data_IF_453399647204
#
_entry.id   IF_453399647204
#
_cell.length_a   1.000
_cell.length_b   1.000
_cell.length_c   1.000
_cell.angle_alpha   90.00
_cell.angle_beta   90.00
_cell.angle_gamma   90.00
#
_symmetry.space_group_name_H-M   'P 1'
#
loop_
_entity.id
_entity.type
_entity.pdbx_description
1 polymer ?
#
# COMPACT_ATOMS: atom_id res chain seq x y z
N UNK A 1 -18.20 -13.77 -7.55
CA UNK A 1 -18.45 -13.43 -6.57
C UNK A 1 -19.57 -12.01 -6.09
N UNK A 2 -20.84 -13.01 -5.25
CA UNK A 2 -21.47 -12.34 -5.13
C UNK A 2 -21.03 -11.28 -3.40
N UNK A 3 -20.19 -10.69 -3.23
CA UNK A 3 -19.37 -10.82 -2.31
C UNK A 3 -20.27 -9.23 -1.36
N UNK A 4 -21.20 -9.71 -0.59
CA UNK A 4 -21.36 -8.13 0.73
C UNK A 4 -20.60 -7.10 0.83
N UNK A 5 -20.25 -6.62 0.05
CA UNK A 5 -19.28 -5.40 -0.05
C UNK A 5 -20.23 -4.53 1.30
N UNK A 6 -18.88 -3.64 2.69
CA UNK A 6 -19.08 -3.24 3.54
C UNK A 6 -19.30 -1.85 2.79
N UNK A 7 -20.04 -1.00 1.87
CA UNK A 7 -20.54 0.02 1.46
C UNK A 7 -20.53 1.27 2.49
N UNK A 8 -19.39 2.18 2.42
CA UNK A 8 -19.87 3.63 2.69
C UNK A 8 -20.51 4.58 2.71
N UNK A 9 -21.15 4.38 1.08
CA UNK A 9 -22.58 4.83 0.94
C UNK A 9 -23.07 3.65 -0.19
N UNK A 10 -24.32 3.52 0.19
CA UNK A 10 -24.88 2.14 -0.83
C UNK A 10 -25.45 2.83 -2.18
N UNK A 11 -25.54 1.87 -2.85
CA UNK A 11 -25.94 2.18 -3.86
C UNK A 11 -27.49 2.83 -4.15
N UNK A 12 -27.68 3.19 -5.24
CA UNK A 12 -28.83 4.27 -4.93
C UNK A 12 -29.02 5.29 -4.03
N UNK A 13 -28.68 5.75 -3.46
CA UNK A 13 -28.60 6.84 -1.80
C UNK A 13 -28.94 7.37 -2.60
N UNK A 14 -27.96 8.40 -3.87
CA UNK A 14 -28.14 9.59 -4.39
C UNK A 14 -29.25 9.60 -5.71
N UNK A 15 -29.99 8.30 -5.57
CA UNK A 15 -30.46 7.96 -7.04
C UNK A 15 -30.33 6.78 -7.62
N UNK A 16 -30.73 6.74 -8.51
CA UNK A 16 -30.89 5.62 -9.61
C UNK A 16 -29.59 4.95 -10.15
N UNK A 17 -28.81 6.16 -10.37
CA UNK A 17 -27.51 6.02 -11.14
C UNK A 17 -26.43 5.84 -10.04
N UNK A 18 -26.42 5.84 -9.16
CA UNK A 18 -25.86 6.12 -7.82
C UNK A 18 -25.09 4.52 -7.13
N UNK A 19 -23.44 4.24 -7.78
CA UNK A 19 -22.91 2.92 -7.93
C UNK A 19 -22.88 2.52 -6.08
N UNK A 20 -22.77 3.58 -5.26
CA UNK A 20 -22.63 3.38 -3.79
C UNK A 20 -20.90 3.79 -3.92
N UNK A 21 -20.27 3.76 -2.73
CA UNK A 21 -18.67 3.47 -2.27
C UNK A 21 -18.59 2.70 -1.71
N UNK A 22 -17.15 2.02 -1.79
CA UNK A 22 -16.60 1.27 -0.73
C UNK A 22 -14.98 1.16 -0.87
N UNK A 23 -14.06 0.59 -0.42
CA UNK A 23 -12.77 0.55 -0.62
C UNK A 23 -12.13 -0.71 -0.49
N UNK A 24 -11.52 -1.47 -1.57
CA UNK A 24 -11.20 -2.51 -1.51
C UNK A 24 -10.00 -2.94 -0.54
N UNK A 25 -9.40 -1.96 0.56
CA UNK A 25 -8.70 -2.29 1.59
C UNK A 25 -9.47 -2.20 2.42
N UNK A 26 -10.50 -1.94 2.61
CA UNK A 26 -11.51 -2.49 3.81
C UNK A 26 -11.76 -3.59 4.07
N UNK A 27 -12.24 -3.67 2.78
CA UNK A 27 -12.85 -5.17 2.91
C UNK A 27 -11.61 -6.36 2.88
N UNK A 28 -10.35 -6.00 2.32
CA UNK A 28 -9.33 -7.14 2.31
C UNK A 28 -8.45 -7.22 3.62
N UNK A 29 -8.98 -5.92 4.81
CA UNK A 29 -7.61 -5.86 5.83
C UNK A 29 -8.66 -5.33 6.77
N UNK A 30 -9.37 -3.77 6.87
CA UNK A 30 -9.81 -3.58 7.81
C UNK A 30 -11.28 -3.98 8.57
N UNK A 31 -12.14 -4.69 7.98
CA UNK A 31 -13.04 -5.82 8.14
C UNK A 31 -12.70 -7.09 8.87
N UNK A 32 -11.81 -7.80 8.39
CA UNK A 32 -11.14 -9.11 9.23
C UNK A 32 -10.80 -8.78 10.17
N UNK A 33 -10.02 -7.62 10.80
CA UNK A 33 -9.42 -6.94 12.00
C UNK A 33 -10.57 -6.69 13.03
N UNK A 34 -11.65 -5.65 12.26
CA UNK A 34 -12.73 -5.76 13.30
C UNK A 34 -13.55 -6.80 13.47
N UNK A 35 -13.56 -8.21 12.44
CA UNK A 35 -14.03 -9.74 13.33
C UNK A 35 -13.25 -10.15 14.28
N UNK A 36 -12.27 -9.54 14.53
CA UNK A 36 -11.02 -10.38 15.21
C UNK A 36 -10.09 -11.35 15.05
N UNK A 37 -9.69 -11.17 13.56
CA UNK A 37 -8.37 -11.68 12.88
C UNK A 37 -7.53 -11.03 12.59
N UNK A 38 -7.24 -10.13 13.31
CA UNK A 38 -6.14 -9.11 13.52
C UNK A 38 -4.56 -10.10 13.24
N UNK A 39 -4.84 -10.81 14.33
CA UNK A 39 -3.09 -12.02 14.14
C UNK A 39 -3.25 -12.95 13.18
N UNK A 40 -4.38 -13.39 12.81
CA UNK A 40 -4.05 -14.19 11.67
C UNK A 40 -3.40 -13.52 10.77
N UNK A 41 -2.83 -15.09 9.64
CA UNK A 41 -1.93 -14.32 8.10
C UNK A 41 -3.21 -14.00 7.03
N UNK A 42 -2.34 -13.03 6.57
CA UNK A 42 -2.97 -12.07 5.60
C UNK A 42 -2.30 -12.39 4.23
N UNK A 43 -1.07 -13.21 4.59
CA UNK A 43 -0.21 -13.68 3.44
C UNK A 43 0.97 -14.52 3.84
N UNK A 44 0.43 -15.61 3.40
CA UNK A 44 1.87 -16.36 3.71
C UNK A 44 2.43 -17.22 2.81
N UNK A 45 3.79 -17.50 2.96
CA UNK A 45 4.68 -18.35 2.17
C UNK A 45 5.72 -17.15 1.96
N UNK A 46 6.24 -17.00 1.16
CA UNK A 46 7.30 -15.88 0.64
C UNK A 46 7.15 -14.32 1.02
N UNK A 47 5.37 -14.19 1.68
CA UNK A 47 5.61 -13.38 2.38
C UNK A 47 4.46 -13.85 3.87
N UNK A 48 5.05 -12.98 5.14
CA UNK A 48 4.70 -13.31 6.26
C UNK A 48 3.83 -12.40 6.88
N UNK A 49 2.70 -11.93 6.82
CA UNK A 49 1.73 -11.31 7.11
C UNK A 49 0.40 -11.27 7.75
N UNK A 50 0.76 -10.94 9.16
CA UNK A 50 -0.58 -10.91 9.41
C UNK A 50 -1.53 -10.01 9.28
N UNK A 51 -3.10 -9.65 9.22
CA UNK A 51 -3.94 -8.73 8.59
C UNK A 51 -3.17 -7.17 9.50
N UNK A 52 -2.69 -7.36 10.93
CA UNK A 52 -2.65 -5.91 11.81
C UNK A 52 -1.59 -5.63 10.80
N UNK A 53 -0.58 -6.09 10.71
CA UNK A 53 0.92 -5.69 9.95
C UNK A 53 0.91 -5.43 8.61
N UNK A 54 0.05 -6.39 8.08
CA UNK A 54 -0.24 -5.65 6.44
C UNK A 54 -1.34 -4.23 6.45
N UNK A 55 -2.04 -4.07 7.57
CA UNK A 55 -2.81 -2.86 7.66
C UNK A 55 -1.79 -1.38 8.28
N UNK A 56 -0.98 -1.94 9.10
CA UNK A 56 0.03 -0.97 9.24
C UNK A 56 0.54 -0.24 8.49
N UNK A 57 1.31 -1.13 7.72
CA UNK A 57 2.04 -1.06 7.06
C UNK A 57 1.28 0.02 5.40
N UNK A 58 0.34 -0.67 5.05
CA UNK A 58 -0.55 0.06 3.71
C UNK A 58 -0.91 1.21 4.27
N UNK A 59 -1.32 0.74 5.67
CA UNK A 59 -2.16 2.51 5.47
C UNK A 59 -1.28 3.63 5.83
N UNK A 60 0.12 3.44 6.87
CA UNK A 60 0.82 4.79 6.79
C UNK A 60 1.55 4.56 5.50
N UNK A 61 2.20 4.03 4.33
CA UNK A 61 2.72 4.38 3.12
C UNK A 61 1.12 5.03 2.17
N UNK A 62 -0.02 4.52 2.88
CA UNK A 62 -1.08 5.63 2.61
C UNK A 62 -0.69 7.04 2.58
N UNK A 63 -0.56 6.99 4.48
CA UNK A 63 -0.39 8.17 4.44
C UNK A 63 1.19 9.17 4.05
N UNK A 64 1.91 8.59 3.55
CA UNK A 64 3.07 9.02 2.90
C UNK A 64 2.20 9.85 1.46
N UNK A 65 1.48 8.57 0.84
CA UNK A 65 1.12 9.05 -0.66
C UNK A 65 0.87 10.55 -0.55
N UNK A 66 0.11 10.99 0.73
CA UNK A 66 -0.91 11.73 0.86
C UNK A 66 -0.02 12.90 1.20
N UNK A 67 1.02 12.76 1.82
CA UNK A 67 2.68 13.96 1.92
C UNK A 67 3.04 14.27 1.31
N UNK A 68 3.49 13.25 -0.05
CA UNK A 68 3.79 13.64 -1.61
C UNK A 68 2.98 14.79 -1.48
N UNK A 69 1.72 14.47 -2.33
CA UNK A 69 0.53 15.41 -2.97
C UNK A 69 -1.17 15.37 -2.08
N UNK A 70 -1.70 16.21 -1.77
CA UNK A 70 -2.93 16.34 -1.33
C UNK A 70 -4.01 17.58 -2.23
N UNK A 71 -4.79 16.31 -3.26
CA UNK A 71 -4.71 15.24 -2.29
C UNK A 71 -4.63 14.20 -2.80
N UNK A 72 -4.70 13.18 -2.95
CA UNK A 72 -3.00 12.08 -2.97
C UNK A 72 -2.95 11.85 -4.44
N UNK A 73 -1.89 11.45 -4.75
CA UNK A 73 -1.39 11.35 -6.35
C UNK A 73 -2.55 10.91 -6.68
N UNK A 74 -2.67 10.89 -8.12
CA UNK A 74 -3.43 10.25 -9.06
C UNK A 74 -3.30 8.87 -9.45
N UNK A 75 -1.90 8.73 -9.28
CA UNK A 75 -1.55 7.56 -9.91
C UNK A 75 0.50 7.16 -8.85
N UNK A 76 0.51 5.71 -8.64
CA UNK A 76 2.16 5.60 -8.49
C UNK A 76 2.52 4.95 -9.07
N UNK A 77 3.72 4.55 -10.07
CA UNK A 77 4.52 3.60 -10.82
C UNK A 77 4.96 2.58 -9.95
N UNK A 78 5.24 1.42 -10.19
CA UNK A 78 5.51 0.36 -9.03
C UNK A 78 6.76 -0.17 -9.99
N UNK A 79 8.25 -0.01 -9.92
CA UNK A 79 8.92 -0.73 -10.94
C UNK A 79 9.39 -2.16 -10.80
N UNK A 80 9.82 -2.50 -11.35
CA UNK A 80 9.86 -4.20 -11.74
C UNK A 80 11.37 -4.27 -10.52
N UNK A 81 11.42 -5.26 -9.89
CA UNK A 81 12.70 -5.82 -8.90
C UNK A 81 12.17 -5.26 -7.35
N UNK A 82 11.23 -4.73 -7.00
CA UNK A 82 10.44 -4.68 -5.81
C UNK A 82 10.26 -5.83 -5.02
N UNK A 83 10.55 -6.28 -3.84
CA UNK A 83 10.41 -7.67 -3.24
C UNK A 83 8.93 -7.42 -2.72
N UNK A 84 8.53 -8.74 -3.15
CA UNK A 84 6.76 -9.48 -3.32
C UNK A 84 6.02 -7.92 -1.90
N UNK A 85 7.00 -8.45 -0.60
CA UNK A 85 6.20 -7.88 0.42
C UNK A 85 5.63 -6.34 0.10
N UNK A 86 6.70 -5.41 -0.20
CA UNK A 86 7.23 -3.86 -0.69
C UNK A 86 5.83 -3.90 -1.46
N UNK A 87 6.20 -4.38 -2.89
CA UNK A 87 4.96 -4.37 -3.81
C UNK A 87 3.47 -4.40 -3.64
N UNK A 88 2.90 -5.66 -2.59
CA UNK A 88 1.65 -5.71 -2.23
C UNK A 88 1.65 -4.56 -1.02
N UNK A 89 2.33 -3.93 -0.04
CA UNK A 89 2.06 -3.56 0.09
C UNK A 89 2.10 -1.85 0.34
N UNK A 90 2.59 -1.57 -0.83
CA UNK A 90 2.55 -0.51 -2.03
C UNK A 90 1.42 -0.46 -2.65
N UNK A 91 0.95 -1.41 -3.27
CA UNK A 91 -0.47 -1.53 -3.86
C UNK A 91 -1.55 -0.96 -3.17
N UNK A 92 -1.23 -2.06 -1.38
CA UNK A 92 -2.45 -2.04 -0.77
C UNK A 92 -2.61 -0.20 -0.29
N UNK A 93 -1.52 0.20 0.04
CA UNK A 93 -1.55 1.70 0.28
C UNK A 93 -1.76 2.54 -0.46
N UNK A 94 -1.78 2.63 -1.48
CA UNK A 94 -1.93 3.13 -3.21
C UNK A 94 -3.58 3.37 -3.11
N UNK A 95 -4.13 1.91 -3.55
CA UNK A 95 -5.40 1.18 -3.07
C UNK A 95 -6.27 2.36 -2.11
N UNK A 96 -5.82 1.95 -0.75
CA UNK A 96 -6.53 2.78 0.17
C UNK A 96 -6.65 4.10 0.14
N UNK A 97 -6.14 5.00 -0.48
CA UNK A 97 -6.22 6.35 -1.18
C UNK A 97 -6.73 6.29 -2.66
N UNK A 98 -7.42 5.80 -3.10
CA UNK A 98 -7.53 5.70 -4.50
C UNK A 98 -6.88 6.22 -5.43
N UNK A 99 -5.33 6.29 -5.21
CA UNK A 99 -4.09 5.93 -6.13
C UNK A 99 -3.97 4.93 -6.87
N UNK A 100 -4.46 4.78 -8.09
CA UNK A 100 -4.05 4.00 -9.19
C UNK A 100 -2.65 3.43 -8.65
N UNK A 101 -2.14 2.28 -9.03
CA UNK A 101 -0.91 1.22 -8.98
C UNK A 101 -0.66 1.01 -10.18
N UNK A 102 0.44 1.27 -10.65
CA UNK A 102 0.57 0.64 -12.13
C UNK A 102 1.94 -0.13 -11.99
N UNK A 103 1.35 -1.32 -11.93
CA UNK A 103 2.90 -2.38 -12.06
C UNK A 103 3.38 -2.37 -13.38
N UNK A 104 4.86 -1.80 -13.23
CA UNK A 104 5.36 -1.84 -15.05
C UNK A 104 4.94 -0.07 -15.07
N UNK A 105 5.40 0.14 -16.72
CA UNK A 105 5.62 1.32 -17.23
C UNK A 105 4.77 1.38 -18.64
N UNK A 106 3.83 0.32 -18.89
CA UNK A 106 3.13 -0.14 -20.03
C UNK A 106 1.76 0.31 -20.23
N UNK A 107 1.36 1.57 -21.25
CA UNK A 107 0.01 1.95 -21.55
C UNK A 107 0.21 3.35 -20.66
N UNK A 108 1.88 3.72 -20.16
CA UNK A 108 1.34 5.21 -19.53
C UNK A 108 1.54 6.08 -21.13
N UNK A 109 1.39 7.55 -20.92
CA UNK A 109 1.67 8.45 -22.07
C UNK A 109 3.10 9.05 -21.20
N UNK A 110 3.83 9.70 -22.27
CA UNK A 110 4.76 10.48 -21.53
C UNK A 110 4.61 11.70 -20.18
N UNK A 111 3.58 12.31 -19.85
CA UNK A 111 3.20 12.79 -19.48
C UNK A 111 3.02 12.90 -17.86
N UNK A 112 2.10 10.64 -18.10
CA UNK A 112 2.30 10.22 -16.61
C UNK A 112 3.47 9.79 -15.98
N UNK A 113 4.63 9.40 -17.20
CA UNK A 113 5.52 8.72 -16.85
C UNK A 113 6.69 10.07 -16.32
N UNK A 114 6.26 11.09 -16.77
CA UNK A 114 7.39 12.58 -16.44
C UNK A 114 6.81 12.74 -14.61
N UNK A 115 5.57 12.79 -14.44
CA UNK A 115 4.84 13.56 -13.11
C UNK A 115 4.43 12.72 -12.09
N UNK A 116 4.17 11.51 -12.52
CA UNK A 116 3.77 10.17 -11.33
C UNK A 116 4.75 10.20 -10.49
N UNK A 117 4.39 9.93 -8.86
CA UNK A 117 5.34 9.62 -8.13
C UNK A 117 5.93 7.83 -8.49
N UNK A 118 7.31 7.62 -8.51
CA UNK A 118 8.01 6.21 -8.54
C UNK A 118 8.41 5.47 -7.68
N UNK A 119 7.83 4.51 -7.45
CA UNK A 119 8.52 3.31 -6.38
C UNK A 119 9.47 2.72 -6.61
N UNK A 120 10.63 2.52 -6.78
CA UNK A 120 11.42 1.56 -7.59
C UNK A 120 12.52 0.63 -6.03
N UNK A 121 12.97 -0.11 -6.37
CA UNK A 121 14.38 -0.66 -5.64
C UNK A 121 15.62 0.37 -5.48
N UNK A 122 16.23 0.59 -4.30
CA UNK A 122 17.25 1.34 -4.24
C UNK A 122 18.64 1.12 -4.82
N UNK A 123 19.01 2.20 -5.51
CA UNK A 123 20.24 1.55 -6.38
C UNK A 123 21.23 0.61 -5.24
N UNK A 124 22.15 -0.23 -5.24
CA UNK A 124 22.99 -1.37 -4.77
C UNK A 124 23.73 -0.48 -3.59
N UNK A 125 24.35 0.95 -4.03
CA UNK A 125 25.03 1.32 -3.57
C UNK A 125 25.12 2.56 -2.23
N UNK A 126 23.69 2.07 -1.93
CA UNK A 126 22.80 3.21 -1.06
C UNK A 126 22.30 2.53 0.19
N UNK A 127 23.11 1.33 0.57
CA UNK A 127 22.83 0.85 1.57
C UNK A 127 23.55 -0.10 2.36
N UNK A 128 24.66 -0.38 2.82
CA UNK A 128 26.00 -1.19 3.33
C UNK A 128 25.09 -1.54 4.78
N UNK A 129 23.89 -1.56 5.13
CA UNK A 129 23.50 -1.86 6.68
C UNK A 129 23.33 -3.34 6.34
N UNK A 130 23.98 -4.35 6.89
CA UNK A 130 23.71 -5.14 6.71
C UNK A 130 22.01 -5.60 7.85
N UNK A 131 21.00 -6.42 7.35
CA UNK A 131 20.02 -6.41 8.39
C UNK A 131 20.48 -7.09 9.61
N UNK A 132 20.37 -6.36 10.77
CA UNK A 132 21.03 -6.81 11.83
C UNK A 132 19.63 -7.76 12.19
N UNK A 133 20.11 -9.44 12.52
CA UNK A 133 19.00 -10.33 12.67
C UNK A 133 17.97 -9.86 13.68
N UNK A 134 16.24 -9.93 13.62
CA UNK A 134 16.04 -9.69 14.77
C UNK A 134 16.00 -10.37 15.85
N UNK A 135 16.65 -9.50 16.41
CA UNK A 135 16.70 -10.37 18.01
C UNK A 135 15.78 -9.05 19.16
N UNK A 136 15.31 -10.24 20.00
CA UNK A 136 14.42 -9.99 20.75
C UNK A 136 15.44 -8.83 22.03
N UNK A 137 15.46 -7.91 21.27
CA UNK A 137 16.12 -6.29 22.36
C UNK A 137 15.38 -6.91 23.69
N UNK A 138 16.73 -7.38 24.77
CA UNK A 138 16.31 -7.14 25.76
C UNK A 138 15.74 -5.58 26.35
N UNK A 139 14.31 -5.62 27.30
CA UNK A 139 14.06 -3.94 27.43
C UNK A 139 15.47 -3.25 28.04
N UNK A 140 15.07 -2.20 27.21
CA UNK A 140 16.10 -1.40 27.89
C UNK A 140 15.69 -0.99 29.28
N UNK A 141 16.69 -0.13 29.78
CA UNK A 141 16.44 0.05 31.24
C UNK A 141 15.45 1.13 31.49
N UNK A 142 14.19 1.03 32.09
CA UNK A 142 13.07 1.46 31.88
C UNK A 142 12.13 1.19 31.79
N UNK A 143 11.63 0.36 30.39
CA UNK A 143 10.30 -0.16 29.73
C UNK A 143 10.24 -1.41 30.96
N UNK A 144 8.52 -2.01 30.23
CA UNK A 144 8.40 -3.07 31.54
C UNK A 144 7.62 -3.92 30.42
N UNK A 145 8.08 -3.92 29.25
CA UNK A 145 7.20 -4.59 28.20
C UNK A 145 8.52 -4.87 27.17
N UNK A 146 8.17 -5.59 26.40
CA UNK A 146 9.44 -6.18 25.70
C UNK A 146 9.51 -5.24 24.05
N UNK A 147 10.13 -4.76 23.74
CA UNK A 147 10.05 -4.00 22.22
C UNK A 147 10.31 -4.84 21.07
N UNK A 148 9.91 -4.99 20.39
CA UNK A 148 9.48 -6.06 18.95
C UNK A 148 10.53 -4.25 18.09
N UNK A 149 11.50 -4.77 17.03
CA UNK A 149 12.20 -4.44 16.75
C UNK A 149 10.96 -4.46 15.23
N UNK A 150 10.00 -3.97 14.15
CA UNK A 150 9.34 -4.79 13.34
C UNK A 150 9.86 -4.01 12.01
N UNK A 151 10.12 -4.90 11.02
CA UNK A 151 10.44 -4.33 9.92
C UNK A 151 9.33 -3.29 9.21
N UNK A 152 10.09 -2.75 8.32
CA UNK A 152 8.99 -1.65 7.26
C UNK A 152 8.72 -2.29 6.49
N UNK A 153 8.95 -3.53 5.92
CA UNK A 153 9.09 -4.23 4.52
C UNK A 153 9.07 -3.30 3.32
N UNK A 154 9.63 -2.27 3.79
CA UNK A 154 9.60 -1.39 2.52
C UNK A 154 11.41 -1.11 2.45
N UNK A 155 12.37 -1.91 3.00
CA UNK A 155 13.60 -2.18 2.93
C UNK A 155 14.29 -2.04 2.11
N UNK A 156 15.30 -1.14 1.42
CA UNK A 156 15.91 -1.05 0.39
C UNK A 156 14.77 -0.56 -1.12
N UNK A 157 13.78 -0.04 -1.06
CA UNK A 157 12.86 0.70 -1.67
C UNK A 157 12.73 2.31 -1.43
N UNK A 158 12.85 3.16 -2.62
CA UNK A 158 13.46 4.27 -2.41
C UNK A 158 11.52 4.78 -3.83
N UNK A 159 11.53 6.34 -2.85
CA UNK A 159 10.43 6.87 -3.28
C UNK A 159 11.08 8.08 -4.43
N UNK A 160 10.70 8.22 -5.53
CA UNK A 160 10.45 9.50 -6.61
C UNK A 160 9.51 10.18 -6.30
N UNK A 161 9.37 11.26 -5.39
CA UNK A 161 8.17 12.04 -5.11
C UNK A 161 7.36 13.08 -6.42
N UNK A 162 7.94 13.52 -7.11
CA UNK A 162 7.89 14.13 -8.32
C UNK A 162 8.77 13.84 -9.57
N UNK A 163 8.13 12.41 -9.79
CA UNK A 163 8.60 11.61 -10.92
C UNK A 163 10.22 11.22 -11.17
N UNK A 164 11.09 10.93 -12.21
CA UNK A 164 12.05 9.88 -12.21
C UNK A 164 13.64 10.96 -12.03
N UNK A 165 13.27 11.92 -12.03
CA UNK A 165 14.19 13.29 -11.91
C UNK A 165 14.17 13.83 -10.29
N UNK A 166 13.38 13.47 -9.44
CA UNK A 166 12.98 13.72 -8.41
C UNK A 166 14.40 13.20 -7.52
N UNK A 167 14.53 13.79 -6.28
CA UNK A 167 15.35 13.29 -5.64
C UNK A 167 14.68 11.85 -4.76
N UNK A 168 15.70 10.68 -5.11
CA UNK A 168 15.04 9.34 -4.22
C UNK A 168 15.02 9.95 -2.61
N UNK A 169 13.66 8.83 -2.36
CA UNK A 169 13.74 9.14 -0.73
C UNK A 169 13.49 7.62 -0.19
N UNK A 170 14.57 7.49 0.66
CA UNK A 170 14.37 5.87 1.14
C UNK A 170 13.27 5.61 2.27
N UNK A 171 12.07 4.30 1.54
CA UNK A 171 10.70 4.21 2.31
C UNK A 171 10.77 3.93 3.45
N UNK A 172 11.45 3.37 4.01
CA UNK A 172 11.59 2.73 5.51
C UNK A 172 11.87 3.81 6.28
N UNK A 173 12.84 4.58 6.00
CA UNK A 173 13.52 6.24 6.93
C UNK A 173 11.97 6.71 6.84
N UNK A 174 11.09 6.85 5.44
CA UNK A 174 9.88 7.53 5.68
C UNK A 174 8.49 7.29 6.78
N UNK A 175 8.65 5.64 6.96
CA UNK A 175 7.98 4.97 7.34
C UNK A 175 8.39 4.83 8.54
N UNK A 176 9.21 5.05 8.71
CA UNK A 176 9.75 5.38 10.69
C UNK A 176 9.81 6.65 11.07
N UNK A 177 9.32 8.01 10.37
CA UNK A 177 8.63 9.20 10.48
C UNK A 177 7.55 9.27 11.36
N UNK A 178 7.27 9.85 12.56
CA UNK A 178 5.88 9.83 13.37
C UNK A 178 5.14 11.09 12.22
N UNK A 179 5.67 12.23 11.08
CA UNK A 179 4.81 12.99 10.65
C UNK A 179 4.24 12.21 9.94
N UNK A 180 4.16 11.60 9.39
CA UNK A 180 2.93 10.24 8.40
C UNK A 180 1.85 9.58 9.72
N UNK A 181 1.01 9.76 9.66
CA UNK A 181 0.03 8.98 9.87
C UNK A 181 -1.08 8.47 9.23
N UNK A 182 -1.26 7.39 9.82
CA UNK A 182 -2.34 6.14 8.99
C UNK A 182 -3.12 7.08 8.35
N UNK A 183 -3.48 6.92 6.73
CA UNK A 183 -4.59 7.21 5.84
C UNK A 183 -5.87 6.40 6.45
N UNK A 184 -6.88 7.23 6.75
CA UNK A 184 -8.15 6.50 6.38
C UNK A 184 -8.86 5.88 4.73
N UNK A 185 -9.50 4.85 5.23
CA UNK A 185 -9.56 4.56 3.36
C UNK A 185 -10.60 5.53 2.68
N UNK A 186 -10.28 5.84 1.60
CA UNK A 186 -10.95 6.35 1.28
C UNK A 186 -12.36 6.31 0.44
N UNK A 187 -13.37 6.73 0.23
CA UNK A 187 -14.62 5.89 -0.25
C UNK A 187 -15.06 6.20 -1.87
N UNK A 188 -14.69 5.05 -2.02
CA UNK A 188 -14.24 4.68 -3.90
C UNK A 188 -15.37 4.47 -4.57
N UNK A 189 -15.65 4.31 -5.66
CA UNK A 189 -16.76 3.77 -6.35
C UNK A 189 -16.11 2.29 -7.37
N UNK A 190 -16.92 1.91 -7.26
CA UNK A 190 -16.88 0.01 -7.96
C UNK A 190 -16.40 0.24 -9.15
N UNK A 191 -16.63 0.89 -10.05
CA UNK A 191 -15.54 1.18 -11.25
C UNK A 191 -14.27 2.19 -11.82
N UNK A 192 -13.88 2.63 -10.39
CA UNK A 192 -12.70 3.51 -10.47
C UNK A 192 -11.42 2.85 -10.65
N UNK A 193 -10.81 3.04 -11.36
CA UNK A 193 -9.51 2.12 -11.60
C UNK A 193 -8.69 2.35 -10.63
N UNK A 194 -8.08 1.20 -9.78
CA UNK A 194 -7.44 1.62 -8.80
C UNK A 194 -5.94 0.85 -8.96
N UNK A 195 -5.61 -0.41 -9.88
CA UNK A 195 -4.86 -1.11 -10.56
C UNK A 195 -4.15 -0.93 -11.99
N UNK A 196 -3.30 -1.28 -12.23
CA UNK A 196 -3.00 -1.29 -14.01
C UNK A 196 -1.64 -2.27 -13.95
N UNK A 197 -2.51 -3.69 -14.49
CA UNK A 197 -1.33 -4.57 -14.60
C UNK A 197 -0.76 -4.61 -15.95
N UNK A 198 0.11 -4.54 -16.37
CA UNK A 198 0.92 -4.67 -17.84
C UNK A 198 0.05 -3.81 -18.83
N UNK A 199 -0.79 -2.57 -18.56
CA UNK A 199 -1.74 -1.69 -19.15
C UNK A 199 -2.85 -2.11 -19.13
N UNK A 200 -3.29 -3.54 -18.85
CA UNK A 200 -5.02 -4.37 -18.21
C UNK A 200 -5.46 -2.81 -16.89
N UNK A 201 -6.44 -2.19 -17.05
CA UNK A 201 -7.41 -1.44 -16.42
C UNK A 201 -7.54 -2.48 -15.33
N UNK A 202 -7.51 -2.62 -13.63
CA UNK A 202 -8.29 -3.18 -12.49
C UNK A 202 -9.19 -2.21 -12.15
N UNK A 203 -10.68 -1.95 -12.13
CA UNK A 203 -11.65 -1.52 -11.07
C UNK A 203 -11.30 -1.69 -9.69
N UNK A 204 -11.87 -1.09 -8.85
CA UNK A 204 -11.63 -1.34 -7.56
C UNK A 204 -12.72 -2.77 -7.32
N UNK A 205 -13.41 -2.91 -7.71
CA UNK A 205 -14.62 -4.26 -7.80
C UNK A 205 -13.77 -5.42 -7.94
N UNK A 206 -12.69 -5.58 -9.21
CA UNK A 206 -11.80 -6.32 -9.91
C UNK A 206 -10.79 -6.51 -8.63
N UNK A 207 -10.54 -5.77 -8.02
CA UNK A 207 -8.72 -5.58 -7.60
C UNK A 207 -8.51 -5.84 -6.28
N UNK A 208 -10.21 -6.55 -5.68
CA UNK A 208 -10.58 -7.56 -4.60
C UNK A 208 -9.90 -9.23 -5.40
N UNK A 209 -10.40 -9.18 -6.02
CA UNK A 209 -9.31 -10.56 -6.60
C UNK A 209 -8.30 -10.67 -7.25
N UNK A 210 -7.82 -9.55 -7.72
CA UNK A 210 -6.66 -9.56 -8.42
C UNK A 210 -5.52 -9.18 -7.34
N UNK A 211 -5.76 -8.37 -6.13
CA UNK A 211 -5.11 -8.87 -5.07
C UNK A 211 -3.82 -10.13 -4.67
N UNK A 212 -5.41 -11.32 -4.68
CA UNK A 212 -5.07 -12.77 -4.10
C UNK A 212 -4.24 -12.93 -5.43
N UNK A 213 -3.72 -12.49 -6.52
CA UNK A 213 -2.26 -12.91 -7.55
C UNK A 213 -1.28 -12.32 -6.89
N UNK A 214 -0.89 -11.26 -5.83
CA UNK A 214 0.15 -10.85 -5.70
C UNK A 214 0.49 -11.40 -4.34
N UNK A 215 -0.43 -11.97 -3.89
CA UNK A 215 -0.49 -13.20 -2.43
C UNK A 215 0.60 -14.67 -2.55
N UNK A 216 0.36 -14.53 -3.90
CA UNK A 216 0.94 -16.41 -4.30
C UNK A 216 2.22 -16.13 -5.05
#
# INVERSE_FOLDING_TARGET
>A
MNTNLHWFRKPETNGPKDKGTFNPVFELLDHPIVMGRGADEFASGQIELSFEDALDRAAKFAGILRAVAEPAPQMLILEDGLKPATLLLAVLGAMRVGTCAVIGAKGLTPQQKANAPILRPAAAEASSEQPQPVGETKARAGMHTSTRTIDTHFEGAELLADGPDSSPKPVDMLMKQAAFKHAAAEPLGPGRTLMRLDGIEVTALESLEAVHTLLR
#
